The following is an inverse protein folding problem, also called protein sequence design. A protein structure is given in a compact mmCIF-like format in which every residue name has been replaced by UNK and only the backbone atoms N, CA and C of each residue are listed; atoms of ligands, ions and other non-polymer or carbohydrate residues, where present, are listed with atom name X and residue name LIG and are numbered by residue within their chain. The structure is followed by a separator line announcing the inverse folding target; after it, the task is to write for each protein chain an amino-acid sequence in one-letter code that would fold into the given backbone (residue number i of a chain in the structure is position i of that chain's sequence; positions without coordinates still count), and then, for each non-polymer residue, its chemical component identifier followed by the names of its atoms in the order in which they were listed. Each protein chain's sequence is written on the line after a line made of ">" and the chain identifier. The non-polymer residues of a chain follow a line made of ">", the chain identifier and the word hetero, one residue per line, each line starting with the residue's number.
data_IF_402342944183
#
_entry.id   IF_402342944183
#
_cell.length_a   1.000
_cell.length_b   1.000
_cell.length_c   1.000
_cell.angle_alpha   90.00
_cell.angle_beta   90.00
_cell.angle_gamma   90.00
#
_symmetry.space_group_name_H-M   'P 1'
#
loop_
_entity.id
_entity.type
_entity.pdbx_description
1 polymer ?
#
# COMPACT_ATOMS: atom_id res chain seq x y z
N UNK A 1 39.48 -35.28 2.07
CA UNK A 1 38.90 -34.39 0.92
C UNK A 1 38.11 -33.23 2.06
N UNK A 2 37.40 -32.46 1.50
CA UNK A 2 36.61 -31.07 2.13
C UNK A 2 35.27 -31.20 1.86
N UNK A 3 34.33 -31.60 3.00
CA UNK A 3 33.15 -31.59 2.37
C UNK A 3 32.26 -30.85 2.07
N UNK A 4 31.65 -30.72 0.98
CA UNK A 4 31.03 -29.93 0.52
C UNK A 4 29.70 -30.09 0.86
N UNK A 5 28.84 -29.22 1.35
CA UNK A 5 26.99 -28.95 1.42
C UNK A 5 26.54 -27.86 0.91
N UNK A 6 25.62 -28.08 -0.12
CA UNK A 6 25.06 -26.92 -0.85
C UNK A 6 23.46 -27.37 -0.63
N UNK A 7 22.94 -26.19 -0.12
CA UNK A 7 21.42 -26.04 0.31
C UNK A 7 20.68 -25.22 -0.44
N UNK A 8 19.57 -25.25 -0.85
CA UNK A 8 19.14 -23.87 -1.45
C UNK A 8 17.55 -24.64 -2.25
N UNK A 9 16.35 -23.35 -1.99
CA UNK A 9 15.33 -23.92 -2.78
C UNK A 9 14.91 -22.95 -4.10
N UNK A 10 15.03 -23.46 -5.57
CA UNK A 10 15.22 -23.01 -6.68
C UNK A 10 13.81 -22.46 -6.90
N UNK A 11 12.65 -22.52 -6.03
CA UNK A 11 11.37 -22.10 -6.47
C UNK A 11 11.49 -20.52 -5.25
N UNK A 12 12.20 -20.71 -4.85
CA UNK A 12 12.46 -19.17 -3.78
C UNK A 12 13.34 -18.24 -4.49
N UNK A 13 13.84 -18.38 -5.73
CA UNK A 13 15.09 -17.63 -6.57
C UNK A 13 14.14 -16.19 -6.78
N UNK A 14 13.71 -15.28 -5.95
CA UNK A 14 13.09 -14.14 -5.58
C UNK A 14 14.34 -12.77 -6.19
N UNK A 15 15.68 -13.16 -6.34
CA UNK A 15 16.38 -12.04 -6.49
C UNK A 15 16.68 -11.78 -8.06
N UNK A 16 15.99 -12.16 -9.02
CA UNK A 16 16.65 -11.80 -10.70
C UNK A 16 16.77 -10.81 -10.88
N UNK A 17 16.73 -10.05 -10.33
CA UNK A 17 16.82 -8.38 -10.43
C UNK A 17 17.82 -7.85 -10.07
N UNK A 18 18.62 -8.72 -9.36
CA UNK A 18 20.28 -8.95 -8.98
C UNK A 18 20.89 -9.90 -9.03
N UNK A 19 20.69 -10.54 -10.40
CA UNK A 19 21.39 -11.59 -11.41
C UNK A 19 21.56 -12.75 -10.60
N UNK A 20 20.62 -13.05 -9.75
CA UNK A 20 20.43 -14.24 -9.17
C UNK A 20 19.92 -15.54 -10.68
N UNK A 21 20.17 -16.33 -11.20
CA UNK A 21 20.21 -17.55 -12.04
C UNK A 21 19.87 -19.08 -10.97
N UNK A 22 18.23 -19.20 -10.97
CA UNK A 22 18.53 -20.83 -10.70
C UNK A 22 19.03 -22.05 -11.59
N UNK A 23 19.32 -21.55 -12.58
CA UNK A 23 20.04 -22.44 -13.17
C UNK A 23 21.13 -22.92 -12.30
N UNK A 24 22.11 -22.10 -11.65
CA UNK A 24 23.23 -22.32 -11.20
C UNK A 24 23.00 -23.38 -9.65
N UNK A 25 22.19 -22.86 -9.37
CA UNK A 25 21.68 -24.11 -8.14
C UNK A 25 21.24 -26.11 -8.49
N UNK A 26 21.02 -25.65 -10.17
CA UNK A 26 21.13 -27.05 -10.76
C UNK A 26 22.00 -27.68 -11.29
N UNK A 27 23.03 -26.41 -11.82
CA UNK A 27 24.29 -27.02 -12.31
C UNK A 27 25.18 -27.44 -11.06
N UNK A 28 24.86 -26.88 -9.80
CA UNK A 28 25.63 -27.22 -8.78
C UNK A 28 25.50 -28.21 -7.86
N UNK A 29 23.68 -28.65 -8.20
CA UNK A 29 23.70 -30.49 -7.78
C UNK A 29 24.24 -31.13 -8.76
N UNK A 30 24.23 -30.76 -10.17
CA UNK A 30 24.83 -32.04 -10.68
C UNK A 30 26.27 -32.48 -11.12
N UNK A 31 26.59 -30.61 -10.49
CA UNK A 31 28.32 -31.41 -10.05
C UNK A 31 28.62 -32.24 -8.76
N UNK A 32 27.75 -31.92 -8.02
CA UNK A 32 27.69 -32.48 -6.47
C UNK A 32 27.65 -34.35 -6.92
N UNK A 33 26.47 -34.05 -7.71
CA UNK A 33 25.76 -35.41 -8.18
C UNK A 33 27.05 -36.30 -8.91
N UNK A 34 27.50 -35.61 -9.83
CA UNK A 34 28.38 -36.56 -10.83
C UNK A 34 29.84 -36.07 -11.04
N UNK A 35 30.15 -34.75 -10.40
CA UNK A 35 31.53 -34.66 -10.18
C UNK A 35 32.33 -35.24 -8.94
N UNK A 36 31.26 -35.12 -7.97
CA UNK A 36 32.00 -35.21 -6.43
C UNK A 36 31.15 -36.69 -6.01
N UNK A 37 30.67 -37.95 -6.51
CA UNK A 37 30.02 -38.57 -6.16
C UNK A 37 29.08 -38.66 -4.77
N UNK A 38 28.39 -37.12 -5.09
CA UNK A 38 27.36 -37.04 -3.55
C UNK A 38 26.52 -37.16 -4.23
N UNK A 39 25.46 -37.13 -2.97
CA UNK A 39 23.68 -37.58 -3.29
C UNK A 39 23.32 -36.13 -3.16
N UNK A 40 22.10 -36.30 -3.52
CA UNK A 40 21.17 -35.22 -4.06
C UNK A 40 19.48 -35.45 -2.84
N UNK A 41 19.43 -34.49 -1.97
CA UNK A 41 19.00 -35.00 -0.94
C UNK A 41 17.15 -33.78 -1.37
N UNK A 42 15.87 -34.30 -0.98
CA UNK A 42 15.06 -33.50 -1.66
C UNK A 42 14.44 -33.45 0.18
N UNK A 43 13.74 -32.02 0.36
CA UNK A 43 12.75 -31.97 1.76
C UNK A 43 11.78 -31.20 1.59
N UNK A 44 10.44 -32.16 1.07
CA UNK A 44 9.21 -31.90 0.76
C UNK A 44 8.21 -31.52 1.74
N UNK A 45 8.40 -32.18 2.90
CA UNK A 45 8.10 -32.26 4.35
C UNK A 45 8.37 -30.71 4.53
N UNK A 46 6.93 -30.29 5.49
CA UNK A 46 6.26 -28.75 6.50
C UNK A 46 6.42 -29.55 7.43
N UNK A 47 6.76 -28.53 8.83
CA UNK A 47 6.28 -28.38 10.15
C UNK A 47 5.10 -27.13 10.44
N UNK A 48 4.93 -26.47 9.45
CA UNK A 48 4.53 -25.07 9.68
C UNK A 48 3.16 -25.11 9.29
N UNK A 49 2.64 -25.95 8.05
CA UNK A 49 1.57 -25.64 7.30
C UNK A 49 0.45 -26.35 7.90
N UNK A 50 -0.51 -26.22 7.55
CA UNK A 50 -1.94 -27.00 7.91
C UNK A 50 -2.24 -27.60 6.90
N UNK A 51 -2.74 -29.04 7.28
CA UNK A 51 -2.68 -30.24 6.24
C UNK A 51 -3.92 -29.57 4.73
N UNK A 52 -4.83 -28.90 4.77
CA UNK A 52 -5.83 -27.85 3.89
C UNK A 52 -4.84 -27.17 2.76
N UNK A 53 -4.06 -26.27 3.70
CA UNK A 53 -3.26 -25.43 2.77
C UNK A 53 -2.33 -26.21 2.22
N UNK A 54 -1.46 -26.96 2.53
CA UNK A 54 -0.71 -28.31 1.32
C UNK A 54 -1.32 -28.91 0.65
N UNK A 55 -2.77 -29.51 0.94
CA UNK A 55 -3.91 -30.31 -0.46
C UNK A 55 -3.82 -28.79 -1.11
N UNK A 56 -4.08 -27.84 -0.65
CA UNK A 56 -4.43 -26.61 -2.13
C UNK A 56 -3.67 -26.64 -2.91
N UNK A 57 -2.63 -26.51 -1.95
CA UNK A 57 -1.11 -26.08 -2.75
C UNK A 57 -0.40 -27.03 -3.94
N UNK A 58 -0.45 -28.52 -3.02
CA UNK A 58 -0.49 -29.37 -4.15
C UNK A 58 -1.47 -29.45 -5.35
N UNK A 59 -2.52 -29.08 -4.90
CA UNK A 59 -3.73 -29.22 -6.32
C UNK A 59 -3.11 -28.03 -7.26
N UNK A 60 -2.94 -27.29 -7.28
CA UNK A 60 -2.24 -25.94 -7.69
C UNK A 60 -0.71 -26.54 -8.81
N UNK A 61 -0.06 -26.62 -7.76
CA UNK A 61 0.95 -27.12 -8.90
C UNK A 61 1.15 -28.06 -9.27
N UNK A 62 0.11 -29.43 -9.17
CA UNK A 62 0.37 -30.24 -9.98
C UNK A 62 -0.04 -29.66 -11.30
N UNK A 63 -1.67 -29.24 -11.33
CA UNK A 63 -1.88 -28.73 -12.50
C UNK A 63 -0.79 -27.45 -13.37
N UNK A 64 -0.01 -26.56 -12.68
CA UNK A 64 0.89 -25.52 -12.75
C UNK A 64 2.19 -26.30 -13.92
N UNK A 65 2.53 -27.56 -13.24
CA UNK A 65 3.76 -28.41 -13.78
C UNK A 65 3.97 -28.65 -15.16
N UNK A 66 2.41 -28.24 -15.96
CA UNK A 66 2.26 -29.01 -17.32
C UNK A 66 2.64 -27.50 -17.82
N UNK A 67 2.22 -26.18 -17.55
CA UNK A 67 2.31 -25.07 -18.39
C UNK A 67 3.96 -24.57 -18.31
N UNK A 68 4.12 -24.25 -19.39
CA UNK A 68 5.05 -23.44 -20.15
C UNK A 68 6.01 -22.80 -18.78
N UNK A 69 7.37 -23.23 -18.28
CA UNK A 69 8.17 -21.86 -17.07
C UNK A 69 8.21 -22.85 -15.97
N UNK A 70 7.09 -23.47 -15.85
CA UNK A 70 7.19 -24.36 -14.51
C UNK A 70 7.63 -25.59 -14.62
N UNK A 71 8.75 -25.78 -13.97
CA UNK A 71 9.47 -27.52 -13.64
C UNK A 71 8.60 -28.48 -13.30
N UNK A 72 9.25 -29.62 -13.26
CA UNK A 72 8.51 -31.04 -12.24
C UNK A 72 7.93 -30.21 -10.87
N UNK A 73 6.83 -30.65 -10.43
CA UNK A 73 6.47 -30.76 -9.25
C UNK A 73 6.31 -31.57 -8.28
N UNK A 74 7.12 -31.55 -7.30
CA UNK A 74 7.09 -32.91 -6.04
C UNK A 74 5.66 -32.57 -5.37
N UNK A 75 4.37 -33.06 -4.56
CA UNK A 75 3.66 -33.01 -3.72
C UNK A 75 4.43 -33.15 -2.57
N UNK A 76 4.15 -31.89 -1.52
CA UNK A 76 4.21 -31.32 -0.22
C UNK A 76 3.55 -32.20 0.85
N UNK A 77 4.08 -32.95 1.88
CA UNK A 77 3.33 -33.07 3.16
C UNK A 77 3.55 -32.53 4.00
N UNK A 78 2.78 -32.49 5.18
CA UNK A 78 3.21 -32.31 6.77
C UNK A 78 3.19 -32.74 7.53
N UNK A 79 3.24 -32.65 8.82
CA UNK A 79 3.46 -33.28 10.15
C UNK A 79 2.55 -32.08 10.93
N UNK A 80 1.57 -31.52 10.13
CA UNK A 80 1.01 -30.31 11.42
C UNK A 80 -0.45 -31.68 11.56
N UNK A 81 -1.13 -31.93 12.13
CA UNK A 81 -2.50 -32.53 12.53
C UNK A 81 -3.70 -31.51 12.19
N UNK A 82 -4.50 -31.91 11.38
CA UNK A 82 -5.57 -31.49 11.04
C UNK A 82 -6.30 -30.92 12.07
N UNK A 83 -6.60 -29.68 12.04
CA UNK A 83 -7.78 -28.95 13.50
C UNK A 83 -8.92 -29.09 12.96
N UNK A 84 -10.12 -28.90 14.14
CA UNK A 84 -11.40 -28.96 12.97
C UNK A 84 -11.75 -27.51 13.02
N UNK A 85 -10.95 -26.69 13.06
CA UNK A 85 -11.08 -24.90 12.74
C UNK A 85 -10.66 -25.17 10.83
N UNK A 86 -11.50 -24.76 9.76
CA UNK A 86 -10.92 -24.69 8.51
C UNK A 86 -9.61 -23.80 8.66
N UNK A 87 -8.44 -24.40 7.74
CA UNK A 87 -7.33 -23.74 8.00
C UNK A 87 -7.22 -22.89 6.44
N UNK A 88 -7.90 -23.11 5.65
CA UNK A 88 -8.08 -22.42 4.71
C UNK A 88 -9.58 -22.23 4.00
N UNK A 89 -9.87 -20.84 3.82
CA UNK A 89 -11.31 -20.35 3.34
C UNK A 89 -10.81 -19.03 2.40
N UNK A 90 -11.86 -18.64 1.17
CA UNK A 90 -12.03 -17.94 0.50
C UNK A 90 -13.39 -16.64 0.91
N UNK A 91 -12.45 -15.60 0.72
CA UNK A 91 -13.90 -14.54 1.23
C UNK A 91 -14.44 -14.50 -0.37
N UNK A 92 -15.67 -13.83 -0.55
CA UNK A 92 -16.44 -13.84 -1.47
C UNK A 92 -15.84 -12.20 -2.79
N UNK A 93 -16.21 -12.74 -3.56
CA UNK A 93 -15.51 -11.66 -4.70
C UNK A 93 -16.25 -10.95 -4.79
N UNK A 94 -16.41 -9.63 -4.76
CA UNK A 94 -16.96 -7.98 -5.37
C UNK A 94 -16.83 -8.04 -6.48
N UNK A 95 -18.64 -8.44 -6.97
CA UNK A 95 -19.12 -8.56 -8.46
C UNK A 95 -18.32 -7.31 -9.02
N UNK A 96 -18.21 -7.87 -10.47
CA UNK A 96 -18.15 -6.77 -11.44
C UNK A 96 -19.48 -6.01 -11.77
N UNK A 97 -19.36 -5.06 -12.45
CA UNK A 97 -20.75 -4.84 -12.90
C UNK A 97 -20.66 -5.16 -14.54
N UNK A 98 -21.99 -6.14 -14.66
CA UNK A 98 -22.12 -6.65 -16.24
C UNK A 98 -21.50 -5.56 -17.40
N UNK A 99 -20.90 -6.28 -18.38
CA UNK A 99 -20.45 -5.61 -19.13
C UNK A 99 -21.62 -5.05 -20.50
N UNK A 100 -22.58 -4.77 -20.05
CA UNK A 100 -23.61 -4.23 -20.38
C UNK A 100 -24.38 -3.04 -19.64
N UNK A 101 -24.02 -2.97 -18.34
CA UNK A 101 -24.02 -1.90 -17.61
C UNK A 101 -23.67 -0.81 -17.53
N UNK A 102 -23.06 -0.36 -18.93
CA UNK A 102 -22.67 1.22 -19.05
C UNK A 102 -24.17 1.73 -18.30
N UNK A 103 -23.87 3.27 -17.69
CA UNK A 103 -25.46 3.97 -17.49
C UNK A 103 -25.46 4.50 -18.72
N UNK A 104 -27.01 4.52 -19.46
CA UNK A 104 -27.55 4.24 -20.17
C UNK A 104 -26.61 5.70 -21.16
N UNK A 105 -26.12 5.07 -22.19
CA UNK A 105 -26.01 6.17 -23.16
C UNK A 105 -26.85 7.52 -23.61
N UNK A 106 -27.98 7.32 -23.06
CA UNK A 106 -29.47 8.27 -23.28
C UNK A 106 -29.14 9.43 -22.11
N UNK A 107 -28.19 8.90 -21.23
CA UNK A 107 -28.49 10.17 -20.23
C UNK A 107 -27.46 11.47 -21.07
N UNK A 108 -28.09 12.51 -21.69
CA UNK A 108 -27.54 13.97 -22.14
C UNK A 108 -25.76 13.90 -21.61
N UNK A 109 -25.00 14.31 -21.93
CA UNK A 109 -23.82 14.60 -20.91
C UNK A 109 -24.22 15.71 -20.03
N UNK A 110 -24.32 15.02 -19.04
CA UNK A 110 -24.80 16.02 -17.86
C UNK A 110 -23.59 16.53 -17.11
N UNK A 111 -23.35 17.89 -16.94
CA UNK A 111 -22.51 18.56 -16.33
C UNK A 111 -22.17 18.26 -15.06
N UNK A 112 -21.27 17.72 -14.54
CA UNK A 112 -20.94 16.93 -13.49
C UNK A 112 -20.11 18.45 -12.39
N UNK A 113 -20.75 18.79 -11.43
CA UNK A 113 -19.79 19.44 -10.20
C UNK A 113 -19.22 18.86 -9.82
N UNK A 114 -17.79 18.89 -10.04
CA UNK A 114 -15.99 18.49 -9.64
C UNK A 114 -16.34 18.71 -7.92
N UNK A 115 -17.06 19.41 -7.90
CA UNK A 115 -16.58 19.81 -6.24
C UNK A 115 -17.88 19.47 -4.91
N UNK A 116 -18.89 19.26 -5.71
CA UNK A 116 -20.12 18.25 -5.04
C UNK A 116 -20.33 17.30 -5.69
N UNK A 117 -20.27 16.50 -7.01
CA UNK A 117 -20.38 15.04 -7.43
C UNK A 117 -19.05 14.63 -7.62
N UNK A 118 -18.27 13.44 -6.55
CA UNK A 118 -16.88 13.07 -6.37
C UNK A 118 -17.40 12.00 -8.22
N UNK A 119 -16.13 12.29 -8.97
CA UNK A 119 -16.13 11.11 -10.27
C UNK A 119 -16.30 9.84 -9.68
N UNK A 120 -16.92 9.15 -10.47
CA UNK A 120 -17.30 7.56 -9.94
C UNK A 120 -16.20 7.05 -11.09
N UNK A 121 -15.36 6.11 -10.16
CA UNK A 121 -14.53 5.43 -10.90
C UNK A 121 -15.04 3.62 -10.53
N UNK A 122 -15.53 3.09 -11.05
CA UNK A 122 -16.30 1.49 -10.80
C UNK A 122 -14.72 0.80 -10.41
N UNK A 123 -13.60 0.70 -10.74
CA UNK A 123 -12.31 -0.08 -10.43
C UNK A 123 -12.10 0.35 -8.84
N UNK A 124 -11.90 1.99 -8.55
CA UNK A 124 -11.39 2.18 -7.53
C UNK A 124 -12.65 1.75 -6.04
N UNK A 125 -13.97 2.01 -6.95
CA UNK A 125 -15.18 1.53 -5.56
C UNK A 125 -14.51 0.61 -5.30
N UNK A 126 -14.76 -0.74 -6.65
CA UNK A 126 -14.82 -2.29 -6.10
C UNK A 126 -13.23 -2.71 -5.15
N UNK A 127 -12.43 -1.78 -5.39
CA UNK A 127 -11.02 -2.34 -4.53
C UNK A 127 -11.67 -1.82 -3.34
N UNK A 128 -12.13 -0.70 -3.33
CA UNK A 128 -12.44 -0.03 -1.97
C UNK A 128 -13.31 -1.26 -1.30
N UNK A 129 -14.02 -1.80 -2.05
CA UNK A 129 -15.35 -2.64 -1.18
C UNK A 129 -14.66 -4.22 -0.99
N UNK A 130 -13.65 -3.83 -2.04
CA UNK A 130 -12.71 -5.46 -1.45
C UNK A 130 -12.05 -5.27 0.08
N UNK A 131 -11.25 -4.08 0.09
CA UNK A 131 -10.51 -3.76 0.95
C UNK A 131 -11.45 -3.63 2.34
N UNK A 132 -12.70 -3.27 1.91
CA UNK A 132 -13.69 -3.20 3.89
C UNK A 132 -14.12 -4.51 3.60
N UNK A 133 -13.97 -5.47 2.75
CA UNK A 133 -14.23 -6.90 2.74
C UNK A 133 -13.40 -7.77 3.68
N UNK A 134 -11.89 -7.48 3.27
CA UNK A 134 -10.63 -8.04 4.04
C UNK A 134 -10.66 -7.72 5.55
N UNK A 135 -10.90 -6.09 5.49
CA UNK A 135 -10.94 -5.43 6.96
C UNK A 135 -11.29 -6.05 7.71
N UNK A 136 -13.22 -6.25 7.25
CA UNK A 136 -13.95 -7.21 8.16
C UNK A 136 -13.62 -8.53 8.52
N UNK A 137 -13.48 -9.53 7.62
CA UNK A 137 -12.50 -10.34 7.93
C UNK A 137 -11.44 -10.68 9.24
N UNK A 138 -10.67 -9.50 8.73
CA UNK A 138 -9.43 -8.99 9.71
C UNK A 138 -10.26 -8.95 11.17
N UNK A 139 -10.99 -8.00 11.30
CA UNK A 139 -11.43 -8.08 12.61
C UNK A 139 -12.52 -9.29 13.46
N UNK A 140 -12.80 -9.85 12.34
CA UNK A 140 -13.77 -10.99 12.88
C UNK A 140 -12.59 -12.03 13.12
N UNK A 141 -11.41 -12.12 12.73
CA UNK A 141 -9.92 -12.76 13.10
C UNK A 141 -9.54 -12.37 14.78
N UNK A 142 -9.79 -11.19 15.00
CA UNK A 142 -9.01 -10.08 16.12
C UNK A 142 -9.96 -10.40 17.04
N UNK A 143 -11.02 -10.08 16.83
CA UNK A 143 -11.97 -11.06 17.81
C UNK A 143 -12.56 -12.34 18.62
N UNK A 144 -11.91 -13.27 16.99
CA UNK A 144 -12.01 -14.83 17.80
C UNK A 144 -10.40 -15.08 18.54
N UNK A 145 -9.86 -14.03 18.54
CA UNK A 145 -8.67 -14.04 19.56
C UNK A 145 -7.21 -13.92 19.09
N UNK A 146 -7.00 -13.72 17.86
CA UNK A 146 -5.88 -13.96 16.66
C UNK A 146 -5.06 -12.71 16.81
N UNK A 147 -3.88 -12.48 17.75
CA UNK A 147 -3.36 -11.07 17.88
C UNK A 147 -2.82 -10.57 16.01
N UNK A 148 -2.97 -9.54 16.28
CA UNK A 148 -2.68 -8.50 14.99
C UNK A 148 -1.40 -9.14 14.08
N UNK A 149 -0.12 -9.52 15.22
CA UNK A 149 1.07 -9.76 14.91
C UNK A 149 1.21 -11.35 14.26
N UNK A 150 -0.05 -11.89 14.13
CA UNK A 150 -0.32 -13.27 13.59
C UNK A 150 -0.61 -13.02 12.20
N UNK A 151 -1.07 -11.64 11.92
CA UNK A 151 -2.09 -11.79 10.71
C UNK A 151 -1.25 -10.81 9.50
N UNK A 152 -1.15 -11.78 8.27
CA UNK A 152 0.06 -11.22 7.21
C UNK A 152 -1.06 -10.53 6.19
N UNK A 153 -0.90 -9.62 5.47
CA UNK A 153 -1.60 -9.84 4.63
C UNK A 153 -0.52 -9.32 2.93
N UNK A 154 -0.68 -10.29 1.97
CA UNK A 154 -0.26 -9.95 0.81
C UNK A 154 -0.89 -9.61 -0.35
N UNK A 155 -0.59 -8.71 -1.43
CA UNK A 155 -1.01 -7.72 -2.89
C UNK A 155 -0.27 -7.98 -3.31
N UNK A 156 -0.29 -8.30 -4.75
CA UNK A 156 0.55 -8.07 -5.79
C UNK A 156 1.15 -6.98 -6.42
N UNK A 157 -0.10 -5.71 -6.01
CA UNK A 157 0.38 -4.37 -5.84
C UNK A 157 0.22 -3.71 -4.76
N UNK A 158 0.78 -2.56 -4.26
CA UNK A 158 0.56 -1.65 -3.55
C UNK A 158 -0.82 -1.10 -3.15
N UNK A 159 -1.31 -0.60 -4.48
CA UNK A 159 -2.20 0.02 -3.84
C UNK A 159 -3.66 -0.60 -3.24
N UNK A 160 -3.88 -1.80 -3.26
CA UNK A 160 -4.79 -2.43 -2.47
C UNK A 160 -4.12 -2.55 -1.11
N UNK A 161 -2.63 -2.51 -0.76
CA UNK A 161 -2.50 -2.56 0.78
C UNK A 161 -3.00 -1.31 0.84
N UNK A 162 -2.89 -0.04 0.50
CA UNK A 162 -3.24 1.20 0.83
C UNK A 162 -4.48 1.37 1.04
N UNK A 163 -5.43 0.85 0.43
CA UNK A 163 -6.79 1.14 0.55
C UNK A 163 -7.06 0.08 1.88
N UNK A 164 -6.77 -1.03 2.01
CA UNK A 164 -6.80 -1.57 3.17
C UNK A 164 -6.26 -0.74 4.21
N UNK A 165 -4.85 -0.45 4.60
CA UNK A 165 -4.61 0.28 5.78
C UNK A 165 -5.51 1.21 6.05
N UNK A 166 -5.89 2.11 5.37
CA UNK A 166 -7.33 3.36 5.42
C UNK A 166 -8.53 2.45 6.01
N UNK A 167 -9.15 1.38 5.61
CA UNK A 167 -9.90 0.58 5.89
C UNK A 167 -9.73 -0.22 7.49
N UNK A 168 -8.70 -0.06 8.03
CA UNK A 168 -8.18 -0.94 9.02
C UNK A 168 -8.20 0.23 10.11
N UNK A 169 -7.49 1.30 9.37
CA UNK A 169 -7.41 2.65 10.32
C UNK A 169 -8.57 3.37 10.86
N UNK A 170 -9.61 3.67 10.12
CA UNK A 170 -11.39 3.90 10.33
C UNK A 170 -11.73 2.65 11.21
N UNK A 171 -11.29 1.59 11.42
CA UNK A 171 -11.69 0.37 12.49
C UNK A 171 -10.84 0.77 13.75
N UNK A 172 -9.99 1.94 13.67
CA UNK A 172 -9.02 1.45 15.05
C UNK A 172 -8.00 0.17 14.85
N UNK A 173 -7.88 -0.58 14.08
CA UNK A 173 -7.10 -1.37 14.09
C UNK A 173 -6.05 -1.00 13.65
N UNK A 174 -4.55 -1.12 14.62
CA UNK A 174 -3.38 -1.14 14.17
C UNK A 174 -2.55 -1.99 13.45
N UNK A 175 -2.50 -1.41 12.55
CA UNK A 175 -1.36 -2.14 11.01
C UNK A 175 -0.05 -1.53 10.48
N UNK A 176 0.98 -2.48 10.36
CA UNK A 176 1.92 -1.76 9.75
C UNK A 176 2.16 -1.69 7.85
N UNK A 177 2.05 -0.98 7.55
CA UNK A 177 1.88 -0.83 5.74
C UNK A 177 3.42 -0.90 5.49
N UNK A 178 4.00 -1.65 4.63
CA UNK A 178 5.01 -1.04 4.03
C UNK A 178 4.72 -0.12 3.11
N UNK A 179 5.04 1.01 3.84
CA UNK A 179 4.72 2.26 2.55
C UNK A 179 5.65 2.91 2.27
N UNK A 180 6.12 2.77 0.47
CA UNK A 180 7.15 3.89 0.03
C UNK A 180 6.77 5.16 0.27
N UNK A 181 6.49 5.66 0.73
CA UNK A 181 6.02 7.63 0.73
C UNK A 181 7.58 7.39 0.86
N UNK A 182 7.84 8.88 0.18
CA UNK A 182 9.06 9.69 0.55
C UNK A 182 8.56 10.72 1.08
N UNK A 183 9.05 10.66 1.72
CA UNK A 183 9.48 11.91 3.15
C UNK A 183 8.65 12.92 2.90
N UNK A 184 9.30 13.53 1.56
CA UNK A 184 8.18 14.65 0.71
C UNK A 184 7.42 14.36 0.37
N UNK A 185 6.39 13.28 0.68
CA UNK A 185 4.79 13.19 0.35
C UNK A 185 4.07 13.15 1.41
N UNK A 186 4.63 13.32 2.65
CA UNK A 186 3.76 13.11 4.12
C UNK A 186 3.42 14.86 4.31
N UNK A 187 2.54 14.89 4.61
CA UNK A 187 1.75 16.39 4.62
C UNK A 187 2.66 17.43 5.13
N UNK A 188 3.10 16.74 6.91
CA UNK A 188 4.18 17.21 7.73
C UNK A 188 5.54 18.02 7.26
N UNK A 189 6.25 16.89 6.19
CA UNK A 189 6.91 17.56 5.58
C UNK A 189 7.01 18.89 4.52
N UNK A 190 6.00 18.59 3.59
CA UNK A 190 4.95 19.43 2.83
C UNK A 190 4.92 20.81 3.38
N UNK A 191 4.14 20.91 4.50
CA UNK A 191 3.94 21.60 5.23
C UNK A 191 5.26 22.84 5.67
N UNK A 192 6.42 21.96 6.01
CA UNK A 192 7.83 22.09 6.06
C UNK A 192 8.11 23.43 4.81
N UNK A 193 8.60 22.31 3.72
CA UNK A 193 8.86 22.85 2.65
C UNK A 193 8.14 23.93 2.46
N UNK A 194 6.79 24.00 2.55
CA UNK A 194 6.06 25.55 1.81
C UNK A 194 6.54 26.45 2.98
N UNK A 195 6.69 26.18 4.12
CA UNK A 195 7.46 27.32 4.97
C UNK A 195 8.60 27.86 4.26
N UNK A 196 9.62 27.16 3.97
CA UNK A 196 10.78 26.90 3.82
C UNK A 196 10.50 27.95 2.07
N UNK A 197 9.65 27.71 1.27
CA UNK A 197 9.67 27.94 0.19
C UNK A 197 9.39 29.67 0.48
N UNK A 198 8.20 29.59 1.02
CA UNK A 198 7.89 31.28 1.28
C UNK A 198 8.86 31.93 1.92
N UNK A 199 9.71 31.67 2.62
CA UNK A 199 10.47 32.32 3.07
C UNK A 199 11.66 32.40 2.38
N UNK A 200 12.20 31.66 1.53
CA UNK A 200 13.14 32.15 0.02
C UNK A 200 12.25 32.96 -0.95
N UNK A 201 11.28 32.70 -1.02
CA UNK A 201 10.36 32.81 -2.18
C UNK A 201 9.14 33.96 -1.80
N UNK A 202 8.91 34.85 -1.12
CA UNK A 202 7.88 35.54 -0.01
C UNK A 202 6.47 35.97 -1.37
N UNK A 203 6.96 36.24 -2.76
CA UNK A 203 5.62 36.07 -3.92
C UNK A 203 5.29 34.52 -4.58
N UNK A 204 5.56 33.72 -3.76
CA UNK A 204 4.87 32.01 -4.28
C UNK A 204 4.07 32.24 -2.91
N UNK A 205 2.45 32.61 -3.80
CA UNK A 205 1.32 32.58 -3.14
C UNK A 205 1.07 31.20 -2.69
N UNK A 206 1.31 30.24 -3.37
CA UNK A 206 0.41 29.14 -3.23
C UNK A 206 1.40 28.36 -1.71
N UNK A 207 2.58 28.13 -1.60
CA UNK A 207 3.81 27.93 -0.79
C UNK A 207 3.29 29.20 0.45
N UNK A 208 3.13 30.11 0.50
CA UNK A 208 2.68 31.04 1.13
C UNK A 208 1.24 30.96 2.51
N UNK A 209 0.49 30.34 1.25
CA UNK A 209 -1.08 29.93 1.92
C UNK A 209 -1.11 28.31 2.49
N UNK A 210 -0.47 27.59 2.19
CA UNK A 210 -0.13 26.41 2.47
C UNK A 210 0.20 26.29 3.83
N UNK A 211 1.83 27.27 4.30
CA UNK A 211 2.50 27.58 5.37
C UNK A 211 1.24 28.19 6.20
N UNK A 212 0.83 28.86 6.33
CA UNK A 212 -0.19 29.83 7.00
C UNK A 212 -1.24 28.79 7.60
N UNK A 213 -1.90 27.74 6.35
CA UNK A 213 -2.75 27.37 6.93
C UNK A 213 -2.08 25.85 7.59
N UNK A 214 -0.79 25.67 7.69
CA UNK A 214 -0.59 24.32 8.10
C UNK A 214 -0.77 24.47 9.77
N UNK A 215 -0.57 23.52 10.32
CA UNK A 215 -0.77 23.42 12.27
C UNK A 215 0.28 24.60 12.76
N UNK A 216 1.58 24.75 12.06
CA UNK A 216 2.12 25.66 12.36
C UNK A 216 2.16 27.31 12.72
N UNK A 217 1.33 27.28 12.15
CA UNK A 217 0.19 28.58 12.02
C UNK A 217 -1.19 28.82 12.45
N UNK A 218 -1.78 28.03 11.84
CA UNK A 218 -3.20 27.61 11.90
C UNK A 218 -4.20 28.60 11.63
N UNK A 219 -3.91 29.49 10.63
CA UNK A 219 -4.40 30.21 9.86
C UNK A 219 -6.00 29.88 9.25
N UNK A 220 -7.41 30.35 9.98
CA UNK A 220 -8.32 29.57 9.28
C UNK A 220 -8.62 29.97 7.85
N UNK A 221 -9.29 29.09 7.19
CA UNK A 221 -9.52 29.42 5.73
C UNK A 221 -10.37 31.41 5.19
N UNK A 222 -11.06 31.71 6.33
CA UNK A 222 -11.82 32.77 6.21
C UNK A 222 -10.38 33.91 6.80
N UNK A 223 -9.68 33.77 7.21
CA UNK A 223 -8.25 34.65 7.23
C UNK A 223 -7.48 34.69 5.84
N UNK A 224 -7.26 33.17 5.60
CA UNK A 224 -6.72 33.56 4.00
C UNK A 224 -7.37 33.91 2.81
N UNK A 225 -8.47 33.98 3.15
CA UNK A 225 -9.70 34.67 2.38
C UNK A 225 -9.56 36.11 2.03
N UNK A 226 -9.90 36.67 3.32
CA UNK A 226 -9.52 37.62 3.65
C UNK A 226 -8.35 38.46 3.51
N UNK A 227 -6.89 38.04 3.41
CA UNK A 227 -5.46 38.59 3.13
C UNK A 227 -5.27 38.28 1.63
N UNK A 228 -6.16 37.28 0.72
CA UNK A 228 -6.22 37.09 -0.82
C UNK A 228 -6.85 38.56 -0.95
N UNK A 229 -8.09 38.92 -0.39
CA UNK A 229 -8.80 40.08 -1.37
C UNK A 229 -8.36 41.27 -0.56
N UNK A 230 -7.23 41.24 0.17
CA UNK A 230 -6.64 42.64 0.18
C UNK A 230 -5.10 42.38 -0.46
N UNK A 231 -4.74 41.62 -0.58
CA UNK A 231 -3.51 41.07 -1.64
C UNK A 231 -4.43 41.58 -3.01
N UNK A 232 -5.29 41.90 -3.44
CA UNK A 232 -6.02 42.14 -4.44
C UNK A 232 -5.92 41.34 -5.90
N UNK A 233 -5.78 41.89 -6.81
CA UNK A 233 -5.27 41.80 -8.58
C UNK A 233 -3.45 41.91 -8.40
N UNK A 234 -2.97 42.38 -7.91
CA UNK A 234 -1.51 42.25 -7.53
C UNK A 234 -1.01 41.35 -7.06
N UNK A 235 -1.49 40.69 -5.98
CA UNK A 235 -1.57 39.05 -5.70
C UNK A 235 -0.12 38.94 -4.95
N UNK A 236 0.20 40.56 -4.06
CA UNK A 236 1.11 40.54 -2.98
C UNK A 236 0.96 40.13 -1.40
N UNK A 237 0.81 39.11 -1.48
CA UNK A 237 0.03 38.25 -0.21
C UNK A 237 1.17 38.56 0.98
N UNK A 238 2.52 38.52 0.46
CA UNK A 238 3.28 39.17 1.86
C UNK A 238 3.46 40.45 1.83
N UNK A 239 3.02 41.00 1.07
CA UNK A 239 3.43 42.32 1.70
C UNK A 239 1.41 42.87 2.20
N UNK A 240 0.72 42.13 2.12
CA UNK A 240 -0.50 41.97 2.55
C UNK A 240 -0.14 41.65 4.01
N UNK A 241 0.22 40.83 4.45
CA UNK A 241 0.57 39.69 5.51
C UNK A 241 1.33 41.07 6.37
N UNK A 242 2.29 41.82 5.90
CA UNK A 242 3.46 42.28 6.67
C UNK A 242 2.44 43.21 6.88
N UNK A 243 1.36 44.36 6.50
CA UNK A 243 0.24 45.27 7.15
C UNK A 243 -0.50 44.86 7.87
N UNK A 244 -0.69 43.47 8.00
CA UNK A 244 -2.15 42.94 8.67
C UNK A 244 -2.31 44.09 9.47
N UNK A 245 -3.48 44.58 9.36
CA UNK A 245 -4.06 45.81 10.70
C UNK A 245 -4.82 45.13 11.64
N UNK A 246 -5.19 43.72 11.43
CA UNK A 246 -6.24 43.00 12.92
C UNK A 246 -5.17 43.56 14.07
N UNK A 247 -6.13 42.79 15.16
CA UNK A 247 -5.72 42.77 16.19
C UNK A 247 -6.01 41.64 17.12
N UNK A 248 -5.27 40.56 17.05
CA UNK A 248 -5.74 39.67 17.85
C UNK A 248 -5.94 38.27 17.39
N UNK A 249 -6.18 38.33 15.76
CA UNK A 249 -6.07 37.03 14.92
C UNK A 249 -4.64 36.39 14.85
N UNK A 250 -4.72 35.24 13.84
CA UNK A 250 -3.14 34.87 13.58
C UNK A 250 -2.78 35.15 13.20
N UNK A 251 -2.76 35.31 11.60
CA UNK A 251 -2.36 36.56 10.54
C UNK A 251 -1.38 38.28 11.64
N UNK A 252 -2.29 38.35 12.11
CA UNK A 252 -1.76 39.58 13.15
C UNK A 252 -0.34 39.22 13.70
N UNK A 253 -0.29 37.99 14.29
CA UNK A 253 0.83 37.65 15.48
C UNK A 253 1.57 37.00 14.27
N UNK A 254 1.42 36.75 13.12
CA UNK A 254 2.58 36.34 12.84
C UNK A 254 3.21 37.56 11.37
N UNK A 255 2.32 38.34 10.98
CA UNK A 255 2.78 39.94 10.44
C UNK A 255 3.87 41.06 11.74
N UNK A 256 3.28 40.71 13.28
CA UNK A 256 3.69 41.27 13.92
C UNK A 256 5.55 40.87 14.26
N UNK A 257 5.67 39.59 14.48
CA UNK A 257 6.90 39.39 14.20
C UNK A 257 8.04 39.23 13.52
N UNK A 258 8.62 39.84 12.86
CA UNK A 258 8.95 40.61 11.84
C UNK A 258 9.55 41.54 11.76
N UNK A 259 8.76 42.70 12.80
CA UNK A 259 9.18 43.48 13.19
C UNK A 259 9.80 44.05 14.15
#
# INVERSE_FOLDING_TARGET
>A
PPSVFVVGDPKQSIYRFRNAEPRVFAAARDFVVQGLDGQALACDHTRRNAPEVIAALNAVFTEAQFTDGWGPFRAHTTEVDADDAPALFALPRVPRPAKGDKPDEADEPRWRDSLSEPRREPELQRREAEAQMVAEAIVQQLEAGVAPRELLVMARKRAPLRLLAQALQRRHVPCVAVDDATLIEAPEAQDLVAVLDALVSPQHRLSLARALRSPLFDVADAELLALSRRAGTAGDWWGALMGWPGEGDALAQIGRAHV
#
